data_IF_006810529468
#
_entry.id   IF_006810529468
#
_cell.length_a   1.000
_cell.length_b   1.000
_cell.length_c   1.000
_cell.angle_alpha   90.00
_cell.angle_beta   90.00
_cell.angle_gamma   90.00
#
_symmetry.space_group_name_H-M   'P 1'
#
loop_
_entity.id
_entity.type
_entity.pdbx_description
1 polymer ?
#
# COMPACT_ATOMS: atom_id res chain seq x y z
N UNK A 1 -6.66 -55.69 36.48
CA UNK A 1 -7.18 -54.60 36.17
C UNK A 1 -6.14 -53.72 35.54
N UNK A 2 -6.12 -53.26 34.57
CA UNK A 2 -4.65 -52.04 33.97
C UNK A 2 -5.64 -51.63 32.24
N UNK A 3 -6.64 -50.85 32.42
CA UNK A 3 -6.47 -49.97 31.48
C UNK A 3 -6.97 -48.84 31.69
N UNK A 4 -5.48 -47.96 31.52
CA UNK A 4 -5.70 -46.47 31.17
C UNK A 4 -4.46 -46.00 31.30
N UNK A 5 -4.28 -45.35 30.13
CA UNK A 5 -3.44 -44.34 29.97
C UNK A 5 -3.34 -44.14 28.20
N UNK A 6 -3.84 -44.72 27.16
CA UNK A 6 -4.15 -44.22 26.02
C UNK A 6 -4.72 -43.24 25.52
N UNK A 7 -6.05 -42.35 26.56
CA UNK A 7 -6.57 -41.70 26.52
C UNK A 7 -5.86 -40.18 26.19
N UNK A 8 -4.88 -39.91 27.28
CA UNK A 8 -4.71 -38.51 27.39
C UNK A 8 -3.45 -38.66 26.53
N UNK A 9 -2.46 -39.34 26.35
CA UNK A 9 -1.28 -39.22 25.26
C UNK A 9 -2.28 -38.95 23.66
N UNK A 10 -3.42 -39.08 23.53
CA UNK A 10 -3.84 -39.07 22.26
C UNK A 10 -4.81 -37.91 22.29
N UNK A 11 -5.27 -37.28 23.29
CA UNK A 11 -5.98 -35.62 23.97
C UNK A 11 -4.89 -34.75 23.75
N UNK A 12 -3.59 -34.82 24.13
CA UNK A 12 -2.89 -33.92 24.11
C UNK A 12 -2.00 -34.30 22.29
N UNK A 13 -2.04 -35.00 22.31
CA UNK A 13 -1.49 -34.75 20.53
C UNK A 13 -2.43 -34.40 19.72
N UNK A 14 -3.66 -34.47 19.72
CA UNK A 14 -4.76 -34.01 19.09
C UNK A 14 -4.79 -32.11 19.37
N UNK A 15 -4.52 -31.73 20.46
CA UNK A 15 -4.36 -30.42 20.98
C UNK A 15 -3.23 -29.49 20.22
N UNK A 16 -2.34 -30.34 20.62
CA UNK A 16 -1.01 -30.22 19.93
C UNK A 16 -1.19 -29.76 18.45
N UNK A 17 -1.85 -30.53 17.71
CA UNK A 17 -2.21 -30.76 16.11
C UNK A 17 -3.12 -29.52 16.00
N UNK A 18 -4.06 -28.86 16.68
CA UNK A 18 -5.33 -28.25 16.57
C UNK A 18 -4.46 -26.77 16.78
N UNK A 19 -3.92 -26.80 17.51
CA UNK A 19 -2.97 -25.48 18.28
C UNK A 19 -1.74 -25.22 16.84
N UNK A 20 -1.29 -26.09 16.28
CA UNK A 20 -0.45 -25.98 14.99
C UNK A 20 -0.83 -25.46 13.90
N UNK A 21 -2.22 -26.51 13.84
CA UNK A 21 -2.97 -25.79 12.50
C UNK A 21 -3.42 -24.10 12.58
N UNK A 22 -4.15 -23.91 13.92
CA UNK A 22 -4.06 -22.71 14.59
C UNK A 22 -2.89 -21.12 14.24
N UNK A 23 -2.00 -21.86 14.30
CA UNK A 23 -0.67 -20.89 13.94
C UNK A 23 -0.47 -20.94 12.87
N UNK A 24 -1.31 -22.14 11.74
CA UNK A 24 -0.22 -21.62 10.63
C UNK A 24 -1.62 -20.38 9.19
N UNK A 25 -2.42 -20.17 10.43
CA UNK A 25 -3.47 -19.14 10.04
C UNK A 25 -2.88 -17.42 10.80
N UNK A 26 -1.86 -17.68 11.08
CA UNK A 26 -1.35 -16.08 11.34
C UNK A 26 -0.67 -15.46 10.73
N UNK A 27 -1.49 -15.45 9.26
CA UNK A 27 -0.55 -14.43 7.66
C UNK A 27 0.05 -13.13 8.82
N UNK A 28 0.91 -13.66 8.71
CA UNK A 28 2.29 -12.22 8.66
C UNK A 28 1.83 -10.98 8.08
N UNK A 29 0.76 -9.77 8.57
CA UNK A 29 0.52 -8.34 7.75
C UNK A 29 1.42 -7.84 7.82
N UNK A 30 2.49 -8.19 6.77
CA UNK A 30 3.68 -7.64 5.84
C UNK A 30 3.14 -6.87 5.05
N UNK A 31 3.73 -5.06 5.26
CA UNK A 31 3.16 -4.18 4.51
C UNK A 31 3.58 -4.36 3.61
N UNK A 32 3.29 -4.56 2.43
CA UNK A 32 4.23 -4.91 0.97
C UNK A 32 4.38 -3.37 0.56
N UNK A 33 5.67 -3.32 -0.56
CA UNK A 33 6.17 -2.19 -1.27
C UNK A 33 6.01 -1.99 -2.59
N UNK A 34 5.50 -1.02 -3.07
CA UNK A 34 5.18 -0.58 -4.62
C UNK A 34 6.44 0.27 -4.83
N UNK A 35 6.37 0.04 -6.04
CA UNK A 35 7.30 1.30 -6.94
C UNK A 35 6.18 1.95 -7.92
N UNK A 36 5.93 3.05 -8.01
CA UNK A 36 4.67 3.94 -8.62
C UNK A 36 5.59 4.12 -10.06
N UNK A 37 4.78 3.24 -11.29
CA UNK A 37 5.15 3.36 -12.65
C UNK A 37 6.39 2.45 -12.68
N UNK A 38 6.64 1.75 -11.93
CA UNK A 38 7.73 0.29 -11.95
C UNK A 38 9.01 0.88 -12.15
N UNK A 39 9.13 0.39 -13.59
CA UNK A 39 10.99 0.66 -14.34
C UNK A 39 10.29 2.41 -14.89
N UNK A 40 9.31 2.73 -14.99
CA UNK A 40 9.04 4.19 -15.92
C UNK A 40 8.79 5.46 -14.49
N UNK A 41 8.88 5.01 -13.41
CA UNK A 41 8.87 5.84 -12.10
C UNK A 41 7.34 6.42 -12.13
N UNK A 42 7.85 7.81 -11.32
CA UNK A 42 6.34 8.87 -10.99
C UNK A 42 6.24 9.39 -12.11
N UNK A 43 5.35 9.48 -13.36
CA UNK A 43 5.69 9.91 -14.58
C UNK A 43 4.58 10.22 -15.53
N UNK A 44 4.13 11.25 -16.17
CA UNK A 44 2.83 11.25 -17.14
C UNK A 44 2.04 9.72 -17.32
N UNK A 45 2.82 8.98 -17.78
CA UNK A 45 2.09 7.24 -17.70
C UNK A 45 1.80 6.96 -16.92
N UNK A 46 2.13 7.44 -15.50
CA UNK A 46 1.39 6.45 -14.12
C UNK A 46 -0.03 6.63 -13.80
N UNK A 47 -1.00 7.13 -14.79
CA UNK A 47 -2.16 6.77 -14.66
C UNK A 47 -2.81 5.29 -14.55
N UNK A 48 -2.38 4.48 -15.46
CA UNK A 48 -2.57 3.03 -15.53
C UNK A 48 -1.81 2.15 -14.31
N UNK A 49 -0.79 2.80 -14.17
CA UNK A 49 0.18 1.91 -13.37
C UNK A 49 -1.00 0.89 -12.02
N UNK A 50 -2.00 1.65 -12.10
CA UNK A 50 -2.94 1.04 -10.55
C UNK A 50 -3.45 0.32 -10.80
N UNK A 51 -3.93 -0.50 -12.74
CA UNK A 51 -4.84 -1.38 -13.16
C UNK A 51 -4.14 -3.01 -12.47
N UNK A 52 -5.08 -3.82 -12.00
CA UNK A 52 -4.70 -5.04 -11.29
C UNK A 52 -4.28 -5.16 -10.30
N UNK A 53 -3.27 -4.09 -9.61
CA UNK A 53 -3.35 -4.00 -8.46
C UNK A 53 -4.08 -4.15 -7.12
N UNK A 54 -3.16 -4.62 -6.34
CA UNK A 54 -4.31 -5.16 -4.79
C UNK A 54 -3.66 -4.09 -3.74
N UNK A 55 -4.40 -3.24 -3.05
CA UNK A 55 -3.60 -2.31 -2.08
C UNK A 55 -3.78 -2.60 -1.19
N UNK A 56 -3.18 -2.96 0.41
CA UNK A 56 -3.94 -2.76 1.56
C UNK A 56 -3.23 -1.81 2.32
N UNK A 57 -4.15 -1.19 3.38
CA UNK A 57 -3.86 -0.16 4.22
C UNK A 57 -2.52 -0.68 5.02
N UNK A 58 -1.39 0.27 4.91
CA UNK A 58 -0.25 0.11 5.65
C UNK A 58 0.80 -0.52 4.47
N UNK A 59 0.23 -0.82 3.00
CA UNK A 59 1.13 -0.89 1.92
C UNK A 59 1.77 0.71 2.12
N UNK A 60 3.17 0.54 1.27
CA UNK A 60 4.17 2.09 1.08
C UNK A 60 3.94 2.17 -0.22
N UNK A 61 3.72 3.09 -0.76
CA UNK A 61 4.18 3.48 -2.18
C UNK A 61 5.44 3.92 -1.97
N UNK A 62 6.31 4.08 -3.37
CA UNK A 62 7.39 4.55 -3.20
C UNK A 62 7.50 5.31 -5.00
N UNK A 63 7.80 6.50 -4.50
CA UNK A 63 7.52 7.56 -5.70
C UNK A 63 8.99 8.10 -5.78
N UNK A 64 9.90 7.34 -7.50
CA UNK A 64 11.11 8.24 -7.95
C UNK A 64 11.08 8.85 -8.78
N UNK A 65 11.40 9.82 -9.13
CA UNK A 65 11.07 10.93 -10.22
C UNK A 65 12.74 11.91 -9.77
N UNK A 66 12.65 12.78 -11.02
CA UNK A 66 13.54 13.78 -10.85
C UNK A 66 12.86 14.97 -9.93
N UNK A 67 14.12 14.98 -8.65
CA UNK A 67 13.36 16.00 -7.89
C UNK A 67 12.98 17.58 -8.24
N UNK A 68 13.93 17.90 -9.40
CA UNK A 68 14.05 18.66 -10.15
C UNK A 68 12.85 19.26 -10.98
N UNK A 69 12.52 18.34 -11.28
CA UNK A 69 11.38 18.26 -12.39
C UNK A 69 9.86 18.10 -11.91
N UNK A 70 9.80 17.15 -11.09
CA UNK A 70 8.26 16.91 -10.49
C UNK A 70 8.47 16.63 -8.56
N UNK A 71 7.15 16.16 -8.36
CA UNK A 71 6.87 16.55 -6.92
C UNK A 71 5.89 15.79 -6.76
N UNK A 72 5.44 15.15 -5.76
CA UNK A 72 4.17 14.34 -5.45
C UNK A 72 3.66 14.75 -3.91
N UNK A 73 1.86 15.13 -4.33
CA UNK A 73 1.42 15.52 -2.81
C UNK A 73 0.09 14.91 -2.96
N UNK A 74 0.19 14.36 -1.63
CA UNK A 74 -1.04 13.76 -1.24
C UNK A 74 -2.16 14.52 -0.77
N UNK A 75 -3.30 14.57 -1.38
CA UNK A 75 -4.11 15.05 -1.62
C UNK A 75 -6.07 14.14 -1.62
N UNK A 76 -6.50 15.35 -1.02
CA UNK A 76 -8.13 14.78 -1.29
C UNK A 76 -8.55 14.54 -2.40
N UNK A 77 -9.73 13.96 -2.60
CA UNK A 77 -10.71 13.60 -4.03
C UNK A 77 -11.19 14.93 -4.69
N UNK A 78 -11.12 16.31 -4.48
CA UNK A 78 -11.66 17.25 -5.03
C UNK A 78 -10.30 17.93 -5.00
N UNK A 79 -9.07 17.68 -4.73
CA UNK A 79 -7.90 17.94 -5.26
C UNK A 79 -7.44 17.27 -6.13
N UNK A 80 -7.47 16.17 -5.78
CA UNK A 80 -7.36 15.21 -7.34
C UNK A 80 -7.89 15.47 -8.54
N UNK A 81 -9.17 15.74 -8.28
CA UNK A 81 -10.22 16.27 -9.42
C UNK A 81 -9.62 17.45 -10.33
N UNK A 82 -9.35 18.97 -9.14
CA UNK A 82 -9.29 19.93 -9.44
C UNK A 82 -7.93 20.10 -9.93
N UNK A 83 -7.03 18.82 -9.93
CA UNK A 83 -5.11 19.15 -10.14
C UNK A 83 -4.80 20.70 -8.99
N UNK A 84 -5.27 20.58 -7.45
CA UNK A 84 -4.81 21.18 -6.78
C UNK A 84 -4.60 20.72 -5.11
N UNK A 85 -3.34 21.23 -4.34
CA UNK A 85 -3.16 20.93 -3.30
C UNK A 85 -3.51 22.11 -2.49
N UNK A 86 -4.62 21.69 -1.24
CA UNK A 86 -5.12 22.55 -0.64
C UNK A 86 -4.04 22.84 0.81
N UNK A 87 -4.11 24.21 0.97
CA UNK A 87 -3.58 24.77 2.43
C UNK A 87 -3.09 23.60 3.17
N UNK A 88 -1.90 23.22 3.79
CA UNK A 88 -1.22 21.99 4.39
C UNK A 88 -1.88 20.88 3.79
N UNK A 89 -1.79 20.46 2.72
CA UNK A 89 -1.09 18.91 1.95
C UNK A 89 0.37 19.13 2.05
N UNK A 90 0.54 17.28 2.56
CA UNK A 90 1.62 16.98 2.36
C UNK A 90 2.19 17.01 1.06
N UNK A 91 3.29 17.99 0.62
CA UNK A 91 4.37 17.58 -0.56
C UNK A 91 5.57 17.31 -0.15
N UNK A 92 5.87 16.30 -0.86
CA UNK A 92 6.90 15.81 -1.02
C UNK A 92 8.13 16.05 -2.38
N UNK A 93 9.71 15.59 -1.98
CA UNK A 93 10.11 16.44 -3.09
C UNK A 93 11.45 15.84 -2.94
N UNK A 94 11.91 14.71 -2.39
CA UNK A 94 12.88 14.27 -2.29
C UNK A 94 13.42 13.16 -3.80
N UNK A 95 12.59 12.38 -4.43
CA UNK A 95 12.65 12.25 -5.69
C UNK A 95 12.72 10.51 -5.54
N UNK A 96 12.43 10.39 -4.06
CA UNK A 96 12.37 8.87 -3.73
C UNK A 96 11.49 8.55 -2.57
N UNK A 97 10.77 9.30 -2.39
CA UNK A 97 9.49 9.67 -1.31
C UNK A 97 8.70 8.14 -0.89
N UNK A 98 8.66 8.23 0.14
CA UNK A 98 8.05 6.60 1.03
C UNK A 98 6.53 7.39 1.26
N UNK A 99 5.24 6.95 0.87
CA UNK A 99 4.31 7.22 1.35
C UNK A 99 3.38 5.95 2.04
N UNK A 100 3.19 5.91 2.94
CA UNK A 100 2.20 4.59 3.98
C UNK A 100 0.57 4.95 3.17
N UNK A 101 -0.32 4.31 2.54
CA UNK A 101 -1.44 3.75 2.54
C UNK A 101 -2.67 4.19 3.35
N UNK A 102 -3.18 5.11 3.70
CA UNK A 102 -4.36 4.76 4.81
C UNK A 102 -5.30 3.85 3.80
N UNK A 103 -6.03 3.31 5.04
CA UNK A 103 -7.51 2.58 4.62
C UNK A 103 -8.15 3.46 4.02
N UNK A 104 -8.75 3.22 2.47
CA UNK A 104 -9.82 4.05 2.22
C UNK A 104 -9.14 4.30 0.44
N UNK A 105 -9.80 5.11 -0.16
CA UNK A 105 -9.00 5.48 -1.66
C UNK A 105 -7.97 6.84 -0.86
N UNK A 106 -6.38 6.81 -1.75
CA UNK A 106 -5.51 7.87 -1.52
C UNK A 106 -5.29 8.15 -2.88
N UNK A 107 -5.34 9.67 -3.02
CA UNK A 107 -4.56 10.59 -4.07
C UNK A 107 -3.57 11.00 -3.83
N UNK A 108 -3.17 11.25 -5.12
CA UNK A 108 -1.51 11.91 -5.40
C UNK A 108 -1.17 12.59 -6.98
N UNK A 109 -0.86 13.84 -6.96
CA UNK A 109 -0.73 14.54 -7.95
C UNK A 109 0.60 15.11 -7.88
N UNK A 110 0.91 15.40 -8.85
CA UNK A 110 2.01 15.82 -9.42
C UNK A 110 1.91 17.96 -9.29
N UNK A 111 2.32 18.86 -8.65
CA UNK A 111 1.72 20.26 -8.55
C UNK A 111 2.48 20.90 -9.46
N UNK A 112 3.35 20.53 -10.17
CA UNK A 112 3.99 21.33 -11.02
C UNK A 112 3.01 21.91 -12.56
N UNK A 113 3.21 22.88 -12.76
CA UNK A 113 1.94 23.40 -13.53
C UNK A 113 1.95 22.93 -14.45
N UNK A 114 0.76 22.13 -15.10
CA UNK A 114 0.37 21.13 -15.74
C UNK A 114 0.42 20.31 -15.58
N UNK A 115 1.22 19.38 -14.72
CA UNK A 115 1.49 18.12 -14.65
C UNK A 115 0.50 17.26 -14.28
N UNK A 116 -0.40 17.22 -13.31
CA UNK A 116 -1.39 16.95 -13.12
C UNK A 116 -2.52 16.63 -14.15
N UNK A 117 -2.61 18.28 -14.80
CA UNK A 117 -3.71 18.47 -15.79
C UNK A 117 -3.55 16.91 -17.01
N UNK A 118 -2.16 17.27 -17.35
CA UNK A 118 -1.56 15.96 -18.46
C UNK A 118 -1.54 14.72 -17.68
N UNK A 119 -1.99 14.18 -16.82
CA UNK A 119 -1.99 13.01 -16.19
C UNK A 119 -1.02 12.25 -15.71
N UNK A 120 -0.37 13.68 -14.48
CA UNK A 120 0.45 13.13 -13.44
C UNK A 120 0.16 13.06 -12.32
N UNK A 121 -1.25 11.47 -11.99
CA UNK A 121 -1.39 11.47 -10.66
C UNK A 121 -2.29 10.46 -10.89
N UNK A 122 -2.40 9.75 -9.45
CA UNK A 122 -3.33 8.59 -9.40
C UNK A 122 -3.85 8.58 -7.95
N UNK A 123 -5.09 7.52 -8.35
CA UNK A 123 -5.93 7.32 -7.02
C UNK A 123 -5.67 5.61 -6.51
N UNK A 124 -5.38 5.63 -5.34
CA UNK A 124 -5.40 4.08 -5.12
C UNK A 124 -6.19 3.51 -3.68
N UNK A 125 -6.91 2.74 -4.09
CA UNK A 125 -8.04 2.27 -3.30
C UNK A 125 -7.19 1.00 -2.65
N UNK A 126 -7.08 1.20 -0.82
CA UNK A 126 -6.45 0.05 -0.18
C UNK A 126 -7.18 -0.20 0.60
N UNK A 127 -7.33 -1.53 0.77
CA UNK A 127 -8.38 -2.42 2.01
C UNK A 127 -8.43 -2.64 2.57
#
# INVERSE_FOLDING_TARGET
MAGQGRGGAVFLAAAALVLCVLLHEAQVAESAVFTVGDRGGWSFSSSSWTNGKRFKAGDVLVFKYDSSAHNVAAVNAAGYKGCSAPRGAKVYSSGNDRVTLARGTNYFICTIPGHCQSGMKIAVNAA
#
